data_IF_556890748624
#
_entry.id   IF_556890748624
#
_cell.length_a   1.000
_cell.length_b   1.000
_cell.length_c   1.000
_cell.angle_alpha   90.00
_cell.angle_beta   90.00
_cell.angle_gamma   90.00
#
_symmetry.space_group_name_H-M   'P 1'
#
loop_
_entity.id
_entity.type
_entity.pdbx_description
1 polymer ?
#
# COMPACT_ATOMS: atom_id res chain seq x y z
N UNK A 1 -7.21 -10.90 -4.83
CA UNK A 1 -7.68 -11.68 -3.51
C UNK A 1 -8.70 -11.18 -2.19
N UNK A 2 -9.58 -11.27 -1.99
CA UNK A 2 -10.04 -10.56 -1.17
C UNK A 2 -8.94 -10.50 0.52
N UNK A 3 -9.13 -9.08 1.22
CA UNK A 3 -8.38 -9.46 2.37
C UNK A 3 -9.61 -9.26 3.69
N UNK A 4 -10.16 -8.25 3.42
CA UNK A 4 -11.41 -8.38 4.28
C UNK A 4 -12.85 -8.22 3.97
N UNK A 5 -13.14 -9.85 4.21
CA UNK A 5 -14.66 -9.89 3.79
C UNK A 5 -15.87 -8.92 3.97
N UNK A 6 -15.64 -8.47 5.72
CA UNK A 6 -16.60 -7.27 6.23
C UNK A 6 -16.92 -6.69 5.60
N UNK A 7 -15.88 -5.83 4.80
CA UNK A 7 -15.88 -4.44 3.94
C UNK A 7 -15.81 -4.58 2.62
N UNK A 8 -15.27 -5.78 1.93
CA UNK A 8 -15.22 -5.54 0.91
C UNK A 8 -13.36 -5.73 0.27
N UNK A 9 -12.90 -5.29 1.02
CA UNK A 9 -11.26 -4.97 0.43
C UNK A 9 -10.60 -6.03 0.00
N UNK A 10 -10.16 -6.01 -1.20
CA UNK A 10 -9.35 -6.39 -1.68
C UNK A 10 -7.63 -5.84 -1.69
N UNK A 11 -6.77 -7.00 -1.82
CA UNK A 11 -5.35 -6.68 -1.84
C UNK A 11 -4.66 -5.74 -2.61
N UNK A 12 -5.67 -5.52 -3.78
CA UNK A 12 -5.05 -4.72 -5.09
C UNK A 12 -6.12 -2.97 -4.15
N UNK A 13 -6.96 -3.14 -3.82
CA UNK A 13 -7.49 -1.69 -2.87
C UNK A 13 -6.04 -1.08 -2.04
N UNK A 14 -5.82 -2.49 -1.11
CA UNK A 14 -4.38 -1.82 -0.22
C UNK A 14 -3.76 -1.07 -1.30
N UNK A 15 -2.80 -2.05 -2.20
CA UNK A 15 -1.80 -1.74 -3.20
C UNK A 15 -1.56 -0.21 -3.76
N UNK A 16 -3.08 -0.14 -4.21
CA UNK A 16 -3.65 1.66 -4.70
C UNK A 16 -3.82 2.40 -3.55
N UNK A 17 -4.11 2.19 -2.32
CA UNK A 17 -4.11 3.17 -1.35
C UNK A 17 -2.32 3.58 -1.23
N UNK A 18 -1.80 2.82 -0.49
CA UNK A 18 -0.06 2.87 -0.52
C UNK A 18 0.10 3.60 -1.94
N UNK A 19 0.38 3.20 -3.10
CA UNK A 19 0.83 3.82 -4.52
C UNK A 19 0.28 5.00 -4.45
N UNK A 20 -0.84 5.36 -4.78
CA UNK A 20 -1.44 6.65 -5.18
C UNK A 20 -2.12 7.38 -4.14
N UNK A 21 -2.98 6.95 -2.99
CA UNK A 21 -3.17 7.69 -1.61
C UNK A 21 -2.43 8.20 -0.86
N UNK A 22 -1.04 7.86 -0.83
CA UNK A 22 0.04 7.92 0.35
C UNK A 22 0.31 7.51 1.74
N UNK A 23 -0.86 6.42 1.61
CA UNK A 23 -1.17 5.32 2.69
C UNK A 23 -0.04 4.81 3.29
N UNK A 24 0.65 4.49 4.31
CA UNK A 24 1.77 3.72 5.10
C UNK A 24 1.39 3.26 6.08
N UNK A 25 0.46 3.61 6.71
CA UNK A 25 -0.04 3.26 8.32
C UNK A 25 -1.39 2.34 8.03
N UNK A 26 -1.54 1.25 9.27
CA UNK A 26 -2.56 0.79 9.23
C UNK A 26 -3.92 1.50 9.50
N UNK A 27 -3.61 2.34 10.63
CA UNK A 27 -4.53 3.87 11.03
C UNK A 27 -4.93 4.40 9.45
N UNK A 28 -4.47 4.74 8.61
CA UNK A 28 -4.93 5.50 8.22
C UNK A 28 -5.30 4.10 6.10
N UNK A 29 -4.74 3.06 6.35
CA UNK A 29 -5.46 1.88 5.70
C UNK A 29 -6.95 1.77 6.20
N UNK A 30 -6.61 1.46 7.59
CA UNK A 30 -8.60 1.73 8.06
C UNK A 30 -9.58 2.58 8.02
N UNK A 31 -8.61 3.81 7.97
CA UNK A 31 -9.74 5.03 7.62
C UNK A 31 -10.29 5.20 6.25
N UNK A 32 -9.17 4.44 5.10
CA UNK A 32 -9.26 4.72 4.07
C UNK A 32 -10.84 3.73 3.42
N UNK A 33 -10.39 2.52 3.62
CA UNK A 33 -10.79 1.12 3.46
C UNK A 33 -11.73 0.81 4.11
N UNK A 34 -11.86 1.30 5.64
CA UNK A 34 -12.42 0.58 6.64
C UNK A 34 -11.90 -0.66 7.12
N UNK A 35 -10.62 -1.13 6.62
CA UNK A 35 -9.94 -2.54 7.06
C UNK A 35 -10.18 -2.84 8.29
N UNK A 36 -10.63 -4.36 8.92
CA UNK A 36 -10.14 -4.27 10.56
C UNK A 36 -11.22 -3.33 11.33
N UNK A 37 -11.94 -3.05 10.89
CA UNK A 37 -13.34 -1.87 11.33
C UNK A 37 -14.43 -2.45 11.78
N UNK A 38 -14.41 -4.05 11.14
CA UNK A 38 -15.81 -4.91 11.97
C UNK A 38 -15.45 -5.95 13.21
N UNK A 39 -14.99 -7.28 11.85
CA UNK A 39 -14.71 -8.61 12.83
C UNK A 39 -13.16 -8.62 13.06
N UNK A 40 -11.87 -7.86 12.93
CA UNK A 40 -10.67 -7.61 12.65
C UNK A 40 -9.40 -8.30 12.07
N UNK A 41 -10.52 -9.93 12.11
CA UNK A 41 -9.56 -10.96 11.74
C UNK A 41 -8.68 -10.73 10.35
N UNK A 42 -8.79 -9.95 9.67
CA UNK A 42 -8.39 -9.62 8.28
C UNK A 42 -7.04 -8.61 8.81
N UNK A 43 -6.71 -8.28 10.05
CA UNK A 43 -6.01 -7.19 10.75
C UNK A 43 -4.33 -7.98 9.93
N UNK A 44 -4.07 -8.76 10.35
CA UNK A 44 -2.56 -9.31 10.14
C UNK A 44 -2.44 -9.78 8.89
N UNK A 45 -3.29 -9.96 7.84
CA UNK A 45 -3.13 -10.38 6.18
C UNK A 45 -2.86 -8.71 6.24
N UNK A 46 -3.61 -7.76 6.34
CA UNK A 46 -3.84 -6.62 6.01
C UNK A 46 -2.42 -6.33 5.64
N UNK A 47 -2.47 -5.84 7.07
CA UNK A 47 -0.81 -5.71 7.57
C UNK A 47 -0.04 -5.61 6.79
N UNK A 48 0.41 -7.48 6.24
CA UNK A 48 1.22 -7.94 5.61
C UNK A 48 0.87 -7.59 4.24
N UNK A 49 -0.26 -7.31 3.78
CA UNK A 49 0.08 -7.02 2.44
C UNK A 49 1.00 -4.76 2.05
N UNK A 50 -0.04 -4.41 3.28
CA UNK A 50 0.70 -3.08 3.20
C UNK A 50 2.24 -2.74 3.09
N UNK A 51 2.82 -4.09 4.39
CA UNK A 51 4.55 -3.73 4.00
C UNK A 51 4.82 -4.22 2.75
N UNK A 52 4.47 -5.19 2.52
CA UNK A 52 4.52 -5.71 0.71
C UNK A 52 4.78 -4.39 -0.16
N UNK A 53 3.74 -3.68 -0.14
CA UNK A 53 3.23 -2.61 -1.07
C UNK A 53 3.96 -1.77 -1.05
N UNK A 54 4.67 -1.12 0.43
CA UNK A 54 5.49 -0.16 0.92
C UNK A 54 6.79 -0.24 0.57
N UNK A 55 7.47 -1.60 0.80
CA UNK A 55 8.57 -2.04 0.04
C UNK A 55 8.62 -1.91 -1.57
N UNK A 56 7.75 -2.53 -2.18
CA UNK A 56 7.98 -2.85 -3.50
C UNK A 56 7.78 -0.81 -3.96
N UNK A 57 6.98 -0.16 -3.65
CA UNK A 57 6.66 1.56 -3.65
C UNK A 57 8.22 1.76 -3.72
N UNK A 58 8.90 1.79 -2.30
CA UNK A 58 10.25 2.49 -1.89
C UNK A 58 11.37 1.81 -3.17
N UNK A 59 11.19 0.69 -3.84
CA UNK A 59 12.07 0.01 -4.88
C UNK A 59 11.86 0.58 -6.13
N UNK A 60 10.25 0.98 -6.47
CA UNK A 60 10.24 1.42 -7.87
C UNK A 60 10.66 3.31 -7.64
N UNK A 61 10.39 4.13 -6.79
CA UNK A 61 11.30 5.07 -6.73
C UNK A 61 12.14 5.38 -6.76
N UNK A 62 12.91 4.41 -6.05
CA UNK A 62 14.71 4.31 -6.67
C UNK A 62 14.94 4.28 -7.74
N UNK A 63 14.39 3.35 -8.76
CA UNK A 63 14.71 3.55 -10.22
C UNK A 63 14.88 4.78 -10.97
N UNK A 64 13.90 5.55 -10.71
CA UNK A 64 13.36 6.87 -11.65
C UNK A 64 14.06 7.20 -10.75
N UNK A 65 15.48 7.52 -9.82
CA UNK A 65 16.03 8.70 -9.13
C UNK A 65 17.40 8.47 -9.83
N UNK A 66 17.62 7.51 -10.63
CA UNK A 66 18.72 7.35 -10.77
C UNK A 66 18.89 7.58 -12.53
N UNK A 67 17.57 7.56 -12.82
CA UNK A 67 17.48 7.94 -14.35
C UNK A 67 17.91 9.62 -14.39
N UNK A 68 17.06 10.75 -13.76
CA UNK A 68 17.11 11.99 -13.61
C UNK A 68 18.44 12.40 -13.49
N UNK A 69 19.41 11.66 -12.68
CA UNK A 69 20.84 12.07 -12.75
C UNK A 69 21.69 12.19 -14.16
N UNK A 70 21.25 11.08 -15.27
CA UNK A 70 22.14 11.04 -16.69
C UNK A 70 21.47 12.11 -17.73
N UNK A 71 20.48 13.29 -17.46
CA UNK A 71 19.76 13.46 -18.21
C UNK A 71 20.06 15.13 -18.05
N UNK A 72 21.19 15.41 -16.95
CA UNK A 72 21.27 16.74 -16.17
C UNK A 72 23.08 17.08 -16.70
N UNK A 73 23.60 16.15 -16.83
CA UNK A 73 25.05 16.20 -17.32
C UNK A 73 25.62 15.97 -18.95
N UNK A 74 24.60 16.52 -19.73
CA UNK A 74 24.52 16.89 -21.12
C UNK A 74 24.25 18.44 -21.20
#
# INVERSE_FOLDING_TARGET
MYICICKGVTDSAIREAVCHNGVDRMRDLKACLGVSGQCGICACHAKEVLEQALMQKNLTQHSSKTHSFIRDSA
#
